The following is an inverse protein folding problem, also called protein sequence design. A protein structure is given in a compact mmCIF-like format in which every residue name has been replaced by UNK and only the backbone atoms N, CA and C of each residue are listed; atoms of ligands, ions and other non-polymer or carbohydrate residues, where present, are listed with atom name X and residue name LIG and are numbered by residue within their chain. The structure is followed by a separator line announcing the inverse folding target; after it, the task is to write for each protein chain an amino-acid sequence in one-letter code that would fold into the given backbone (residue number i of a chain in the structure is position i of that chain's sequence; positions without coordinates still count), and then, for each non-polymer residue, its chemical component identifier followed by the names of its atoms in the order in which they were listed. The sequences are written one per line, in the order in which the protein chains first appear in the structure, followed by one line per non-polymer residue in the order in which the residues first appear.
data_IF_446852865235
#
_entry.id   IF_446852865235
#
_cell.length_a   1.000
_cell.length_b   1.000
_cell.length_c   1.000
_cell.angle_alpha   90.00
_cell.angle_beta   90.00
_cell.angle_gamma   90.00
#
_symmetry.space_group_name_H-M   'P 1'
#
loop_
_entity.id
_entity.type
_entity.pdbx_description
1 polymer ?
#
# COMPACT_ATOMS: atom_id res chain seq x y z
N UNK A 1 -12.16 -7.11 -27.69
CA UNK A 1 -12.84 -6.66 -25.98
C UNK A 1 -11.61 -6.24 -25.17
N UNK A 2 -11.65 -4.52 -24.22
CA UNK A 2 -11.10 -4.71 -23.57
C UNK A 2 -10.62 -5.23 -22.35
N UNK A 3 -9.70 -5.25 -22.15
CA UNK A 3 -8.79 -6.44 -20.68
C UNK A 3 -10.10 -5.83 -19.27
N UNK A 4 -10.27 -6.89 -18.70
CA UNK A 4 -10.80 -6.75 -17.87
C UNK A 4 -9.77 -6.73 -16.47
N UNK A 5 -10.46 -6.32 -15.41
CA UNK A 5 -9.57 -5.97 -14.17
C UNK A 5 -9.28 -7.34 -13.62
N UNK A 6 -8.48 -7.92 -13.04
CA UNK A 6 -7.64 -8.85 -12.46
C UNK A 6 -8.03 -8.93 -11.36
N UNK A 7 -9.10 -9.69 -10.78
CA UNK A 7 -9.01 -9.45 -9.28
C UNK A 7 -8.89 -10.49 -8.64
N UNK A 8 -7.83 -10.98 -7.42
CA UNK A 8 -7.15 -12.19 -6.70
C UNK A 8 -8.31 -12.07 -5.49
N UNK A 9 -8.95 -11.21 -5.09
CA UNK A 9 -10.14 -11.52 -4.00
C UNK A 9 -10.87 -9.84 -3.90
N UNK A 10 -11.73 -10.07 -3.06
CA UNK A 10 -12.38 -9.32 -2.26
C UNK A 10 -12.81 -9.35 -0.63
N UNK A 11 -12.60 -8.29 -0.18
CA UNK A 11 -12.90 -7.79 1.27
C UNK A 11 -14.16 -6.73 1.29
N UNK A 12 -15.63 -7.60 1.08
CA UNK A 12 -16.70 -6.72 1.24
C UNK A 12 -17.37 -5.75 2.44
N UNK A 13 -16.35 -5.27 3.44
CA UNK A 13 -16.38 -4.49 4.15
C UNK A 13 -15.19 -4.63 5.15
N UNK A 14 -14.29 -3.31 5.33
CA UNK A 14 -12.98 -2.59 6.08
C UNK A 14 -13.26 -1.53 6.69
N UNK A 15 -12.93 -1.75 8.13
CA UNK A 15 -12.74 0.05 9.01
C UNK A 15 -11.25 0.62 9.39
N UNK A 16 -10.19 -0.46 8.48
CA UNK A 16 -9.32 0.11 8.53
C UNK A 16 -8.48 0.15 7.16
N UNK A 17 -9.00 0.49 6.03
CA UNK A 17 -8.12 0.47 4.79
C UNK A 17 -8.29 1.49 4.02
N UNK A 18 -9.18 2.68 4.85
CA UNK A 18 -9.57 3.37 3.87
C UNK A 18 -9.89 4.45 5.63
N UNK A 19 -9.11 5.66 6.38
CA UNK A 19 -8.94 6.57 7.35
C UNK A 19 -10.45 6.97 7.51
N UNK A 20 -11.00 7.02 8.31
CA UNK A 20 -12.20 7.51 8.56
C UNK A 20 -13.47 7.23 7.83
N UNK A 21 -13.31 5.83 7.01
CA UNK A 21 -14.47 5.44 5.97
C UNK A 21 -14.43 4.35 5.77
N UNK A 22 -15.60 3.61 5.90
CA UNK A 22 -16.38 2.29 5.70
C UNK A 22 -15.83 1.87 4.47
N UNK A 23 -15.31 1.08 4.02
CA UNK A 23 -14.77 0.36 2.26
C UNK A 23 -14.68 -1.29 2.55
N UNK A 24 -14.95 -0.97 0.94
CA UNK A 24 -14.59 -2.17 0.24
C UNK A 24 -13.25 -2.45 -0.17
N UNK A 25 -12.61 -3.63 -0.05
CA UNK A 25 -11.47 -3.95 -1.13
C UNK A 25 -11.17 -4.52 -2.05
N UNK A 26 -10.90 -4.56 -3.25
CA UNK A 26 -10.75 -4.61 -4.08
C UNK A 26 -8.90 -5.21 -4.36
N UNK A 27 -8.47 -6.69 -4.08
CA UNK A 27 -7.53 -7.44 -4.53
C UNK A 27 -6.77 -7.09 -5.72
N UNK A 28 -5.94 -6.49 -6.27
CA UNK A 28 -6.03 -7.03 -8.07
C UNK A 28 -4.58 -7.93 -7.92
N UNK A 29 -4.87 -9.27 -8.77
CA UNK A 29 -3.76 -9.37 -8.80
C UNK A 29 -2.90 -9.54 -9.88
N UNK A 30 -1.46 -9.75 -9.33
CA UNK A 30 -0.09 -9.70 -9.89
C UNK A 30 0.73 -8.51 -8.94
N UNK A 31 2.01 -9.04 -8.73
CA UNK A 31 2.98 -7.58 -8.42
C UNK A 31 4.80 -8.30 -8.38
N UNK A 32 5.20 -7.10 -8.97
CA UNK A 32 6.84 -8.05 -9.82
C UNK A 32 7.70 -7.70 -8.66
N UNK A 33 7.41 -7.35 -7.54
CA UNK A 33 8.00 -7.43 -6.37
C UNK A 33 7.81 -8.76 -5.83
N UNK A 34 9.33 -9.02 -4.80
CA UNK A 34 9.11 -10.33 -3.66
C UNK A 34 9.78 -9.93 -2.54
N UNK A 35 9.09 -8.92 -2.09
CA UNK A 35 9.12 -8.09 -0.83
C UNK A 35 9.20 -9.06 0.36
N UNK A 36 10.53 -9.47 1.43
CA UNK A 36 10.53 -10.57 2.38
C UNK A 36 9.46 -10.64 3.55
N UNK A 37 9.05 -9.67 3.49
CA UNK A 37 7.29 -9.54 4.13
C UNK A 37 6.46 -9.42 4.09
N UNK A 38 5.69 -9.73 2.25
CA UNK A 38 4.74 -10.12 1.54
C UNK A 38 3.21 -10.98 2.65
N UNK A 39 2.56 -10.20 2.78
CA UNK A 39 1.41 -10.77 3.49
C UNK A 39 0.84 -11.35 2.49
N UNK A 40 0.69 -10.92 1.06
CA UNK A 40 -0.36 -11.52 0.16
C UNK A 40 0.98 -12.53 -1.13
N UNK A 41 1.44 -13.29 -0.84
CA UNK A 41 2.65 -13.99 -1.97
C UNK A 41 1.47 -14.31 -2.52
N UNK A 42 0.43 -15.27 -2.46
CA UNK A 42 -0.65 -15.58 -3.30
C UNK A 42 -1.19 -14.86 -4.43
N UNK A 43 -1.18 -13.56 -4.29
CA UNK A 43 -1.38 -12.15 -5.05
C UNK A 43 -0.18 -11.96 -6.15
N UNK A 44 0.74 -12.19 -6.00
CA UNK A 44 2.15 -11.56 -6.93
C UNK A 44 2.23 -12.53 -8.15
N UNK A 45 1.55 -13.86 -8.15
CA UNK A 45 1.63 -14.18 -9.51
C UNK A 45 0.51 -13.37 -10.46
N UNK A 46 0.61 -13.35 -12.10
CA UNK A 46 -0.30 -12.55 -12.54
C UNK A 46 -1.39 -13.57 -13.29
N UNK A 47 -1.16 -14.68 -13.41
CA UNK A 47 -1.90 -15.45 -13.73
C UNK A 47 -2.37 -16.62 -12.58
N UNK A 48 -3.96 -16.66 -12.19
CA UNK A 48 -4.72 -17.70 -11.31
C UNK A 48 -5.78 -18.63 -12.10
N UNK A 49 -6.04 -19.36 -11.45
CA UNK A 49 -7.59 -20.11 -11.45
C UNK A 49 -8.63 -19.02 -10.70
N UNK A 50 -8.25 -18.55 -9.87
CA UNK A 50 -9.04 -18.60 -8.70
C UNK A 50 -9.31 -16.69 -8.63
N UNK A 51 -9.53 -16.41 -10.05
CA UNK A 51 -10.02 -14.80 -10.37
C UNK A 51 -11.50 -14.44 -10.21
N UNK A 52 -11.55 -13.61 -9.51
CA UNK A 52 -12.84 -13.49 -9.41
C UNK A 52 -13.36 -12.25 -10.49
N UNK A 53 -14.61 -12.57 -11.42
CA UNK A 53 -14.44 -11.95 -12.74
C UNK A 53 -15.40 -10.19 -12.35
N UNK A 54 -14.84 -9.44 -12.98
CA UNK A 54 -15.24 -8.10 -12.27
C UNK A 54 -16.55 -7.67 -12.20
N UNK A 55 -17.51 -8.42 -13.23
CA UNK A 55 -18.86 -7.93 -13.43
C UNK A 55 -18.74 -8.92 -11.72
N UNK A 56 -18.55 -9.81 -11.28
CA UNK A 56 -19.33 -10.06 -10.16
C UNK A 56 -18.81 -9.01 -8.77
N UNK A 57 -17.49 -8.42 -8.92
CA UNK A 57 -17.22 -7.83 -8.07
C UNK A 57 -18.39 -6.61 -7.95
N UNK A 58 -18.33 -5.95 -9.15
CA UNK A 58 -20.03 -4.89 -9.53
C UNK A 58 -20.94 -5.08 -8.73
N UNK A 59 -21.32 -6.56 -9.22
CA UNK A 59 -22.75 -7.00 -8.80
C UNK A 59 -22.66 -6.74 -7.16
N UNK A 60 -21.68 -7.42 -6.46
CA UNK A 60 -21.17 -7.14 -5.12
C UNK A 60 -21.74 -5.65 -4.50
N UNK A 61 -20.65 -5.10 -5.01
CA UNK A 61 -20.21 -2.94 -4.64
C UNK A 61 -21.59 -2.83 -4.87
N UNK A 62 -22.90 -2.59 -6.21
CA UNK A 62 -24.22 -2.35 -6.09
C UNK A 62 -24.70 -2.73 -5.10
N UNK A 63 -24.45 -4.11 -3.95
CA UNK A 63 -25.24 -4.31 -2.97
C UNK A 63 -24.60 -3.55 -1.93
N UNK A 64 -23.84 -2.94 -2.04
CA UNK A 64 -22.69 -2.18 -0.61
C UNK A 64 -23.41 -0.51 -1.21
N UNK A 65 -23.78 0.02 -1.69
CA UNK A 65 -24.38 1.30 -1.96
C UNK A 65 -24.92 1.61 -1.05
N UNK A 66 -24.60 3.02 0.02
CA UNK A 66 -25.27 3.38 1.06
C UNK A 66 -24.73 2.29 2.59
N UNK A 67 -24.02 1.08 2.34
CA UNK A 67 -23.36 0.58 3.74
C UNK A 67 -22.08 0.72 3.65
N UNK A 68 -21.29 1.17 2.31
CA UNK A 68 -20.03 1.92 2.92
C UNK A 68 -19.63 2.94 1.87
N UNK A 69 -18.56 3.44 2.35
CA UNK A 69 -18.57 5.03 1.90
C UNK A 69 -17.49 4.88 0.79
N UNK A 70 -16.51 4.04 0.99
CA UNK A 70 -15.43 3.78 -0.39
C UNK A 70 -15.16 2.42 -1.38
N UNK A 71 -14.53 2.17 -1.97
CA UNK A 71 -13.63 1.21 -2.26
C UNK A 71 -12.51 1.56 -2.34
N UNK A 72 -11.62 0.57 -2.01
CA UNK A 72 -9.97 0.60 -2.18
C UNK A 72 -9.34 -0.40 -2.84
N UNK A 73 -8.56 -0.33 -4.24
CA UNK A 73 -8.24 -0.62 -4.92
C UNK A 73 -6.86 -1.04 -4.29
N UNK A 74 -6.48 -2.29 -4.00
CA UNK A 74 -4.76 -2.76 -3.15
C UNK A 74 -4.61 -4.05 -3.66
N UNK A 75 -4.12 -5.28 -3.66
CA UNK A 75 -3.49 -6.27 -3.40
C UNK A 75 -2.20 -6.34 -3.63
N UNK A 76 -1.37 -7.08 -4.70
CA UNK A 76 -0.25 -7.17 -5.37
C UNK A 76 0.09 -5.80 -5.50
N UNK A 77 0.18 -5.62 -6.53
CA UNK A 77 0.11 -4.06 -6.98
C UNK A 77 -0.43 -3.62 -8.11
N UNK A 78 -1.86 -2.66 -8.11
CA UNK A 78 -2.93 -2.41 -8.28
C UNK A 78 -2.83 -1.59 -9.81
N UNK A 79 -1.86 -0.60 -9.64
CA UNK A 79 -0.99 0.11 -10.74
C UNK A 79 -0.63 -0.65 -12.30
N UNK A 80 -0.09 -2.85 -11.65
CA UNK A 80 0.20 -3.27 -12.67
C UNK A 80 -0.92 -3.43 -13.54
N UNK A 81 -2.15 -3.43 -13.33
CA UNK A 81 -3.27 -3.44 -14.12
C UNK A 81 -3.63 -2.71 -15.26
N UNK A 82 -4.06 -2.34 -16.12
CA UNK A 82 -4.40 -1.62 -17.32
C UNK A 82 -5.51 -1.23 -17.44
N UNK A 83 -6.25 -2.06 -16.97
CA UNK A 83 -7.70 -1.85 -16.47
C UNK A 83 -8.32 -1.06 -15.18
N UNK A 84 -7.10 -0.49 -14.14
CA UNK A 84 -7.79 0.03 -13.20
C UNK A 84 -8.22 1.01 -13.43
N UNK A 85 -7.58 2.09 -14.51
CA UNK A 85 -8.21 3.05 -14.37
C UNK A 85 -9.59 3.30 -15.01
N UNK A 86 -10.35 2.23 -15.85
CA UNK A 86 -11.51 1.85 -16.12
C UNK A 86 -12.58 1.65 -14.78
N UNK A 87 -11.93 0.59 -14.13
CA UNK A 87 -12.63 0.02 -13.28
C UNK A 87 -12.62 0.78 -12.03
N UNK A 88 -12.43 2.14 -11.68
CA UNK A 88 -11.98 3.07 -11.04
C UNK A 88 -12.98 3.89 -11.59
N UNK A 89 -13.47 4.07 -12.48
CA UNK A 89 -14.57 5.38 -13.54
C UNK A 89 -15.64 4.52 -12.82
N UNK A 90 -15.92 2.85 -13.13
CA UNK A 90 -17.34 2.09 -13.68
C UNK A 90 -17.30 2.29 -11.59
N UNK A 91 -16.66 2.22 -10.79
CA UNK A 91 -17.05 1.74 -9.42
C UNK A 91 -17.43 3.24 -8.54
N UNK A 92 -16.70 4.48 -9.08
CA UNK A 92 -17.06 6.13 -9.21
C UNK A 92 -18.73 6.48 -9.53
N UNK A 93 -19.02 5.84 -10.69
CA UNK A 93 -20.26 5.89 -11.25
C UNK A 93 -21.64 4.96 -10.18
N UNK A 94 -20.88 4.36 -9.48
CA UNK A 94 -21.73 3.74 -8.14
C UNK A 94 -21.82 4.95 -6.64
N UNK A 95 -21.18 5.85 -7.00
CA UNK A 95 -20.93 6.74 -6.04
C UNK A 95 -20.24 6.44 -4.97
N UNK A 96 -19.29 5.48 -4.87
CA UNK A 96 -18.20 5.28 -3.96
C UNK A 96 -17.02 6.62 -4.06
N UNK A 97 -16.51 6.95 -2.93
CA UNK A 97 -15.21 7.03 -2.98
C UNK A 97 -14.35 6.46 -3.54
N UNK A 98 -13.14 6.57 -4.06
CA UNK A 98 -12.09 5.95 -4.86
C UNK A 98 -10.60 5.80 -3.87
N UNK A 99 -10.96 4.52 -3.26
CA UNK A 99 -9.17 4.77 -2.59
C UNK A 99 -8.13 3.82 -3.00
N UNK A 100 -6.35 3.94 -2.83
CA UNK A 100 -5.78 3.11 -3.79
C UNK A 100 -4.65 2.86 -2.69
N UNK A 101 -4.56 1.33 -2.77
CA UNK A 101 -3.00 1.51 -1.83
C UNK A 101 -1.91 0.40 -3.13
N UNK A 102 -0.89 1.72 -3.03
CA UNK A 102 0.36 1.00 -4.05
C UNK A 102 1.59 0.76 -3.18
N UNK A 103 2.37 -0.06 -3.85
CA UNK A 103 3.82 -0.34 -3.57
C UNK A 103 4.42 0.86 -4.09
N UNK A 104 3.83 1.64 -4.73
CA UNK A 104 4.66 2.85 -5.75
C UNK A 104 5.78 1.87 -6.73
N UNK A 105 4.98 1.21 -7.44
CA UNK A 105 6.11 0.22 -8.63
C UNK A 105 6.08 1.21 -10.19
N UNK A 106 4.92 1.30 -10.35
CA UNK A 106 4.73 2.38 -12.04
C UNK A 106 4.11 3.65 -11.64
N UNK A 107 5.27 4.30 -12.06
CA UNK A 107 4.79 6.02 -11.23
C UNK A 107 3.91 6.80 -12.53
N UNK A 108 4.27 6.29 -13.82
CA UNK A 108 3.51 6.51 -15.06
C UNK A 108 1.93 6.57 -15.29
N UNK A 109 1.38 5.57 -14.59
CA UNK A 109 0.55 4.33 -14.54
C UNK A 109 -0.20 5.09 -13.19
N UNK A 110 0.57 5.26 -12.19
CA UNK A 110 -0.17 6.54 -10.76
C UNK A 110 -0.86 7.44 -11.23
N UNK A 111 0.60 8.53 -12.15
CA UNK A 111 -0.17 9.49 -12.35
C UNK A 111 -1.32 9.68 -13.40
N UNK A 112 -1.92 8.32 -14.14
CA UNK A 112 -2.83 8.46 -14.90
C UNK A 112 -4.05 8.24 -14.11
N UNK A 113 -3.77 7.57 -13.26
CA UNK A 113 -4.94 7.18 -12.17
C UNK A 113 -5.13 8.16 -10.96
N UNK A 114 -4.33 9.06 -10.73
CA UNK A 114 -4.61 9.99 -9.32
C UNK A 114 -5.71 11.33 -9.67
N UNK A 115 -5.76 11.04 -10.39
CA UNK A 115 -6.91 12.13 -10.74
C UNK A 115 -8.69 11.32 -10.85
N UNK A 116 -8.80 10.32 -10.73
CA UNK A 116 -9.89 9.55 -10.11
C UNK A 116 -9.75 8.97 -8.66
N UNK A 117 -8.56 9.18 -8.28
CA UNK A 117 -8.24 8.64 -6.17
C UNK A 117 -8.40 9.66 -5.50
N UNK A 118 -9.10 9.53 -4.29
CA UNK A 118 -10.04 10.32 -3.30
C UNK A 118 -8.51 10.28 -2.54
N UNK A 119 -8.09 9.15 -1.89
CA UNK A 119 -7.25 8.76 -0.88
C UNK A 119 -6.05 7.51 -1.37
N UNK A 120 -4.42 8.11 -0.97
CA UNK A 120 -3.94 7.07 -1.55
C UNK A 120 -3.05 6.66 -0.25
N UNK A 121 -3.27 5.46 0.12
CA UNK A 121 -2.19 4.60 1.17
C UNK A 121 -1.11 4.17 0.20
N UNK A 122 0.39 4.73 0.68
CA UNK A 122 1.33 3.95 -0.12
C UNK A 122 2.38 3.96 0.28
N UNK A 123 3.15 2.74 -0.01
CA UNK A 123 4.21 2.09 0.83
C UNK A 123 5.73 2.97 0.18
N UNK A 124 6.43 3.68 1.49
CA UNK A 124 8.29 3.69 1.10
C UNK A 124 8.79 2.52 2.35
N UNK A 125 9.68 1.82 1.29
CA UNK A 125 10.12 0.55 2.13
C UNK A 125 11.32 0.30 2.66
N UNK A 126 11.94 1.56 2.03
CA UNK A 126 13.26 1.79 2.95
C UNK A 126 14.25 3.12 2.25
N UNK A 127 15.26 3.61 2.71
CA UNK A 127 15.87 4.69 1.69
C UNK A 127 15.86 3.77 0.33
N UNK A 128 16.23 4.98 -0.84
CA UNK A 128 15.44 4.14 -2.04
C UNK A 128 16.97 3.72 -2.41
N UNK A 129 18.26 3.63 -1.97
CA UNK A 129 19.61 3.06 -2.76
C UNK A 129 19.50 1.63 -2.00
N UNK A 130 18.58 1.49 -0.79
CA UNK A 130 18.30 0.05 -0.43
C UNK A 130 17.22 -0.88 -0.77
N UNK A 131 16.21 0.00 -1.14
CA UNK A 131 14.89 -0.74 -1.84
C UNK A 131 15.23 -2.35 -2.38
N UNK A 132 16.49 -2.61 -2.86
CA UNK A 132 16.52 -4.31 -3.55
C UNK A 132 16.47 -5.47 -2.60
N UNK A 133 17.07 -4.76 -1.24
CA UNK A 133 16.95 -5.27 -0.24
C UNK A 133 15.33 -6.22 0.69
N UNK A 134 14.82 -5.47 -0.14
CA UNK A 134 13.74 -5.41 0.59
C UNK A 134 12.88 -6.34 -0.53
N UNK A 135 12.51 -5.26 -1.99
CA UNK A 135 11.98 -5.67 -2.45
C UNK A 135 12.42 -7.08 -3.75
N UNK A 136 13.41 -7.36 -3.56
CA UNK A 136 14.34 -8.35 -4.20
C UNK A 136 14.95 -8.08 -5.92
N UNK A 137 14.49 -6.68 -6.12
CA UNK A 137 14.56 -6.29 -7.52
C UNK A 137 15.46 -4.91 -7.58
N UNK A 138 16.50 -4.89 -8.70
CA UNK A 138 17.53 -3.96 -8.65
C UNK A 138 16.90 -2.90 -9.26
N UNK A 139 17.01 -1.59 -8.75
CA UNK A 139 16.47 0.10 -9.10
C UNK A 139 15.30 0.48 -8.71
N UNK A 140 14.63 -0.68 -7.80
CA UNK A 140 13.50 -0.49 -7.34
C UNK A 140 12.84 0.95 -6.44
N UNK A 141 14.38 1.46 -6.16
CA UNK A 141 14.13 2.77 -5.66
C UNK A 141 13.38 4.04 -6.33
N UNK A 142 13.81 3.93 -7.96
CA UNK A 142 13.82 4.61 -8.54
C UNK A 142 12.18 5.09 -9.32
N UNK A 143 11.71 4.19 -9.26
CA UNK A 143 10.06 4.00 -9.56
C UNK A 143 9.37 4.91 -8.04
N UNK A 144 9.50 4.12 -7.02
CA UNK A 144 9.50 4.89 -5.91
C UNK A 144 9.39 6.25 -5.52
N UNK A 145 10.45 6.55 -5.84
CA UNK A 145 10.80 7.75 -5.87
C UNK A 145 9.86 8.63 -6.71
N UNK A 146 9.85 8.10 -7.93
CA UNK A 146 9.10 8.79 -8.79
C UNK A 146 7.41 8.96 -8.49
N UNK A 147 6.82 7.59 -7.34
CA UNK A 147 5.67 7.47 -7.43
C UNK A 147 5.42 8.35 -5.74
N UNK A 148 6.48 8.91 -5.30
CA UNK A 148 6.23 9.80 -4.15
C UNK A 148 6.29 11.42 -4.94
N UNK A 149 7.44 11.26 -5.47
CA UNK A 149 7.52 12.48 -5.71
C UNK A 149 5.63 13.09 -6.91
N UNK A 150 5.25 11.77 -7.74
CA UNK A 150 3.85 12.23 -8.19
C UNK A 150 2.97 12.39 -7.42
N UNK A 151 2.61 11.75 -6.17
CA UNK A 151 1.44 12.04 -4.58
C UNK A 151 1.69 12.97 -4.71
N UNK A 152 2.94 13.42 -3.68
CA UNK A 152 3.24 14.77 -2.99
C UNK A 152 2.74 15.99 -4.19
N UNK A 153 2.79 16.11 -4.99
CA UNK A 153 2.55 17.01 -6.40
C UNK A 153 1.23 17.05 -6.81
N UNK A 154 0.19 15.91 -6.52
CA UNK A 154 -1.09 15.76 -6.96
C UNK A 154 -2.00 16.44 -6.09
N UNK A 155 -1.23 17.04 -4.84
CA UNK A 155 -2.35 17.08 -3.69
C UNK A 155 -3.44 16.18 -2.74
N UNK A 156 -3.28 15.06 -3.55
CA UNK A 156 -4.66 14.06 -2.81
C UNK A 156 -4.64 13.79 -1.58
N UNK A 157 -5.10 13.47 -1.20
CA UNK A 157 -5.26 13.14 0.54
C UNK A 157 -4.35 11.44 0.62
N UNK A 158 -3.23 11.97 1.04
CA UNK A 158 -2.23 10.55 1.38
C UNK A 158 -1.94 10.29 3.01
N UNK A 159 -1.37 8.73 3.25
CA UNK A 159 -0.90 8.43 4.16
C UNK A 159 0.28 7.70 3.25
N UNK A 160 1.58 7.84 4.10
CA UNK A 160 2.70 7.34 3.59
C UNK A 160 3.37 6.24 4.64
N UNK A 161 3.15 4.99 4.08
CA UNK A 161 3.67 3.89 4.87
C UNK A 161 5.07 3.46 4.98
N UNK A 162 5.55 2.73 6.38
CA UNK A 162 6.51 2.17 5.71
C UNK A 162 6.48 0.87 6.81
N UNK A 163 6.30 -0.43 6.15
CA UNK A 163 6.19 -1.63 6.78
C UNK A 163 7.79 -1.78 8.09
N UNK A 164 7.72 -2.37 9.24
CA UNK A 164 9.55 -2.27 9.88
C UNK A 164 9.39 -3.64 10.40
N UNK A 165 10.74 -3.69 10.24
CA UNK A 165 11.39 -4.98 10.88
C UNK A 165 12.54 -4.88 11.50
N UNK A 166 13.02 -5.61 12.59
CA UNK A 166 14.51 -5.22 13.09
C UNK A 166 16.03 -5.65 12.05
N UNK A 167 15.60 -6.53 11.12
CA UNK A 167 16.41 -7.61 10.54
C UNK A 167 16.58 -6.45 9.02
N UNK A 168 15.36 -5.84 8.78
CA UNK A 168 15.87 -5.27 7.68
C UNK A 168 15.67 -3.39 7.77
N UNK A 169 15.16 -2.89 8.55
CA UNK A 169 15.49 -1.60 8.88
C UNK A 169 15.86 -1.16 10.27
N UNK A 170 17.27 -1.48 11.10
CA UNK A 170 17.34 -1.04 12.22
C UNK A 170 17.61 0.36 12.40
N UNK A 171 17.15 0.39 13.71
CA UNK A 171 16.57 1.85 14.34
C UNK A 171 17.35 3.43 13.77
N UNK A 172 18.40 3.24 13.18
CA UNK A 172 19.29 4.32 12.65
C UNK A 172 18.99 4.45 11.33
N UNK A 173 19.13 3.35 10.46
CA UNK A 173 18.43 3.38 9.14
C UNK A 173 16.66 3.98 9.16
N UNK A 174 15.94 3.71 9.95
CA UNK A 174 14.92 4.29 10.51
C UNK A 174 14.34 5.62 10.29
N UNK A 175 15.54 6.35 11.29
CA UNK A 175 15.54 7.60 11.40
C UNK A 175 15.86 8.34 10.18
N UNK A 176 16.83 7.90 9.56
CA UNK A 176 17.55 8.16 8.02
C UNK A 176 16.16 8.52 7.40
N UNK A 177 15.58 7.36 7.21
CA UNK A 177 14.19 7.33 5.85
C UNK A 177 13.37 8.23 6.38
N UNK A 178 13.11 8.67 8.17
CA UNK A 178 11.90 9.39 8.00
C UNK A 178 12.32 10.78 7.91
N UNK A 179 13.78 11.22 8.17
CA UNK A 179 14.36 12.54 8.01
C UNK A 179 14.46 12.79 6.50
N UNK A 180 14.28 11.58 5.70
CA UNK A 180 14.43 12.02 4.11
C UNK A 180 12.79 11.91 3.73
N UNK A 181 12.15 11.72 4.61
CA UNK A 181 10.61 11.42 3.90
C UNK A 181 10.05 12.56 4.43
N UNK A 182 10.37 13.55 5.78
CA UNK A 182 10.12 14.19 6.24
C UNK A 182 10.71 15.80 5.23
N UNK A 183 11.44 15.73 4.76
CA UNK A 183 12.60 16.39 3.61
C UNK A 183 11.82 16.52 2.48
N UNK A 184 11.41 15.86 2.35
CA UNK A 184 10.66 15.58 0.84
C UNK A 184 8.66 16.23 0.96
N UNK A 185 8.79 16.29 2.71
CA UNK A 185 7.39 17.20 2.19
C UNK A 185 6.25 16.13 2.67
N UNK A 186 6.50 14.82 3.34
CA UNK A 186 5.37 13.88 3.89
C UNK A 186 4.83 14.40 5.02
N UNK A 187 3.79 14.72 4.93
CA UNK A 187 3.02 15.00 6.26
C UNK A 187 1.94 14.34 7.05
N UNK A 188 1.64 12.77 6.35
CA UNK A 188 1.42 11.73 7.71
C UNK A 188 2.00 10.58 7.31
N UNK A 189 2.32 9.78 8.30
CA UNK A 189 3.38 8.61 8.30
C UNK A 189 3.21 7.95 8.59
N UNK A 190 2.94 6.64 8.30
CA UNK A 190 2.78 5.73 9.33
C UNK A 190 3.86 4.60 9.22
N UNK A 191 4.50 4.04 10.29
CA UNK A 191 4.92 2.91 10.64
C UNK A 191 4.17 1.73 11.17
N UNK A 192 4.28 1.27 10.51
CA UNK A 192 3.41 -0.68 10.61
C UNK A 192 4.29 -1.33 10.80
N UNK A 193 4.33 -2.37 12.18
CA UNK A 193 5.37 -3.18 12.86
C UNK A 193 4.49 -4.69 12.15
N UNK A 194 5.92 -5.42 11.74
CA UNK A 194 5.72 -6.32 10.78
C UNK A 194 4.71 -7.44 11.48
N UNK A 195 4.12 -7.79 10.35
CA UNK A 195 3.17 -9.24 11.32
C UNK A 195 3.34 -10.24 10.67
N UNK A 196 3.49 -11.38 11.38
CA UNK A 196 3.49 -13.06 11.15
C UNK A 196 2.67 -13.20 10.00
N UNK A 197 1.47 -12.72 10.47
CA UNK A 197 0.40 -13.04 9.58
C UNK A 197 0.69 -13.25 7.90
N UNK A 198 0.67 -14.43 7.27
CA UNK A 198 0.56 -14.42 6.03
C UNK A 198 1.81 -14.50 4.98
N UNK A 199 2.79 -14.08 6.33
CA UNK A 199 4.34 -14.09 6.09
C UNK A 199 5.18 -15.24 5.56
N UNK A 200 5.58 -15.94 4.90
CA UNK A 200 6.32 -16.95 4.56
C UNK A 200 7.81 -17.33 4.67
N UNK A 201 8.72 -16.08 5.19
CA UNK A 201 10.36 -15.51 5.37
C UNK A 201 10.17 -16.00 6.89
N UNK A 202 10.80 -17.74 7.33
CA UNK A 202 11.10 -18.35 8.23
C UNK A 202 12.19 -16.94 8.80
N UNK A 203 12.89 -16.46 8.26
CA UNK A 203 14.31 -15.28 8.71
C UNK A 203 13.66 -14.31 9.43
N UNK A 204 12.80 -13.99 8.57
CA UNK A 204 11.74 -12.88 9.75
C UNK A 204 10.68 -13.25 10.61
N UNK A 205 10.40 -14.59 10.53
CA UNK A 205 9.10 -14.81 11.83
C UNK A 205 10.41 -15.17 12.75
N UNK A 206 11.53 -15.61 12.56
CA UNK A 206 12.39 -16.46 13.60
C UNK A 206 13.00 -14.96 14.46
N UNK A 207 13.30 -13.47 14.17
CA UNK A 207 13.37 -12.69 14.38
C UNK A 207 12.53 -11.84 14.95
N UNK A 208 12.70 -11.70 16.58
CA UNK A 208 11.85 -10.99 17.27
C UNK A 208 13.06 -10.04 18.14
N UNK A 209 13.14 -8.85 18.14
CA UNK A 209 13.50 -7.82 19.06
C UNK A 209 12.85 -7.57 19.84
N UNK A 210 12.57 -7.51 21.49
CA UNK A 210 11.88 -6.74 22.09
C UNK A 210 12.29 -5.14 22.44
N UNK A 211 11.01 -4.53 22.74
CA UNK A 211 11.76 -3.04 22.29
C UNK A 211 12.06 -2.23 21.33
N UNK A 212 11.87 -3.44 19.63
CA UNK A 212 12.00 -2.59 18.55
C UNK A 212 11.13 -1.84 17.90
N UNK A 213 10.43 -0.70 17.90
CA UNK A 213 11.54 0.37 17.30
C UNK A 213 11.74 1.04 19.19
N UNK A 214 13.67 1.26 19.41
CA UNK A 214 13.13 1.88 20.49
C UNK A 214 12.30 2.99 20.77
N UNK A 215 12.20 3.65 21.91
CA UNK A 215 10.92 4.32 22.59
C UNK A 215 11.28 6.09 21.99
N UNK A 216 13.05 6.00 22.06
CA UNK A 216 13.62 7.23 21.59
C UNK A 216 13.60 7.65 20.24
N UNK A 217 13.47 6.18 19.56
CA UNK A 217 13.82 6.21 18.17
C UNK A 217 12.20 6.92 17.50
N UNK A 218 10.98 6.30 17.92
CA UNK A 218 9.57 6.51 17.62
C UNK A 218 9.17 8.22 18.23
N UNK A 219 9.80 8.41 19.35
CA UNK A 219 9.62 10.08 19.71
C UNK A 219 9.95 10.86 18.87
N UNK A 220 11.20 10.71 18.19
CA UNK A 220 12.26 11.04 17.73
C UNK A 220 11.20 11.43 16.14
N UNK A 221 11.43 10.21 15.64
CA UNK A 221 10.29 10.43 14.30
C UNK A 221 8.80 11.04 14.77
N UNK A 222 8.13 10.97 15.59
CA UNK A 222 6.73 11.54 15.90
C UNK A 222 6.95 13.15 15.88
N UNK A 223 8.01 13.28 16.16
CA UNK A 223 8.41 14.76 16.06
C UNK A 223 8.68 15.56 14.41
N UNK A 224 9.03 14.58 13.93
CA UNK A 224 9.34 15.08 12.25
C UNK A 224 8.24 15.52 11.39
N UNK A 225 7.32 15.05 12.04
CA UNK A 225 5.53 14.56 11.00
C UNK A 225 4.95 15.97 11.56
N UNK A 226 3.68 16.22 10.82
CA UNK A 226 2.48 16.56 11.66
C UNK A 226 1.43 15.70 12.05
N UNK A 227 1.55 14.33 11.40
CA UNK A 227 0.61 13.56 11.60
C UNK A 227 1.29 12.24 11.61
N UNK A 228 1.50 11.57 12.81
CA UNK A 228 2.26 10.43 12.94
C UNK A 228 1.10 9.16 13.66
N UNK A 229 1.95 8.17 13.05
CA UNK A 229 0.82 7.17 13.76
C UNK A 229 1.92 5.76 13.87
N UNK A 230 2.05 5.10 14.78
CA UNK A 230 2.60 3.52 15.12
C UNK A 230 1.26 2.46 15.15
N UNK A 231 1.47 1.56 13.85
CA UNK A 231 0.42 0.64 14.13
C UNK A 231 1.08 -0.73 14.83
N UNK A 232 0.82 -1.32 15.63
CA UNK A 232 1.21 -2.36 16.50
C UNK A 232 0.27 -3.38 15.73
N UNK A 233 0.71 -4.61 15.61
CA UNK A 233 -0.44 -5.83 15.59
C UNK A 233 -1.48 -6.34 16.27
N UNK A 234 -0.59 -5.81 17.32
CA UNK A 234 -1.32 -6.26 19.15
C UNK A 234 -2.12 -5.42 19.53
N UNK A 235 -2.14 -4.40 19.57
CA UNK A 235 -3.46 -3.55 19.49
C UNK A 235 -4.47 -2.80 18.18
#
# INVERSE_FOLDING_TARGET
MAAELKVGGVTPFSATDYPGKLAAVVFVQGCPWRCGYCHNPHLQPRSSDTLTPWADVLALLRRRVGLVDAVVFSGGEACMDPALARAMREVRALGFDIGLHTACIYAQRLKEVLPLVDWVGFDIKAAFSDYRQITGVAGSGDPARACLDAILASGVAHECRTTIHPALLPDEALLDLAEMLANKGVTDYVLQQFSAAGCANDRLLATTLPGYPAAATLAHIAAMFPRFTFRNPGN
#
